data_IF_757406223106
#
_entry.id   IF_757406223106
#
_cell.length_a   1.000
_cell.length_b   1.000
_cell.length_c   1.000
_cell.angle_alpha   90.00
_cell.angle_beta   90.00
_cell.angle_gamma   90.00
#
_symmetry.space_group_name_H-M   'P 1'
#
loop_
_entity.id
_entity.type
_entity.pdbx_description
1 polymer ?
#
# COMPACT_ATOMS: atom_id res chain seq x y z
N UNK A 1 -4.07 -21.16 -24.98
CA UNK A 1 -4.52 -21.95 -23.57
C UNK A 1 -3.65 -21.33 -22.96
N UNK A 2 -2.51 -20.59 -23.39
CA UNK A 2 -1.37 -20.45 -22.69
C UNK A 2 -1.75 -18.43 -22.00
N UNK A 3 -2.14 -17.80 -23.09
CA UNK A 3 -2.45 -16.25 -22.76
C UNK A 3 -3.82 -16.45 -21.94
N UNK A 4 -4.36 -17.08 -21.76
CA UNK A 4 -5.65 -17.42 -20.67
C UNK A 4 -5.41 -17.60 -19.50
N UNK A 5 -4.10 -18.43 -19.59
CA UNK A 5 -3.68 -18.70 -18.06
C UNK A 5 -2.45 -17.56 -17.65
N UNK A 6 -1.98 -17.30 -18.21
CA UNK A 6 -0.93 -16.04 -17.82
C UNK A 6 -1.79 -15.27 -17.07
N UNK A 7 -3.11 -15.09 -18.05
CA UNK A 7 -4.30 -13.60 -17.28
C UNK A 7 -4.65 -14.03 -16.12
N UNK A 8 -5.36 -15.22 -15.84
CA UNK A 8 -5.51 -15.70 -14.65
C UNK A 8 -4.65 -15.47 -13.50
N UNK A 9 -3.32 -16.23 -13.68
CA UNK A 9 -2.27 -15.90 -12.67
C UNK A 9 -2.40 -14.51 -12.49
N UNK A 10 -2.12 -13.73 -13.33
CA UNK A 10 -1.90 -12.48 -13.14
C UNK A 10 -3.14 -11.29 -12.29
N UNK A 11 -4.35 -12.09 -12.59
CA UNK A 11 -5.64 -11.56 -12.00
C UNK A 11 -5.67 -11.57 -10.52
N UNK A 12 -4.91 -13.10 -10.40
CA UNK A 12 -4.96 -13.53 -8.66
C UNK A 12 -4.10 -13.06 -8.12
N UNK A 13 -2.73 -12.55 -8.93
CA UNK A 13 -1.93 -12.17 -7.75
C UNK A 13 -1.93 -10.98 -7.59
N UNK A 14 -2.48 -9.69 -8.55
CA UNK A 14 -3.44 -8.87 -8.33
C UNK A 14 -4.31 -8.19 -7.45
N UNK A 15 -5.13 -9.17 -7.49
CA UNK A 15 -6.54 -9.43 -6.41
C UNK A 15 -5.54 -9.49 -5.02
N UNK A 16 -4.67 -10.42 -5.06
CA UNK A 16 -4.24 -10.60 -3.45
C UNK A 16 -3.62 -9.50 -2.84
N UNK A 17 -3.05 -8.36 -3.84
CA UNK A 17 -2.45 -6.92 -3.44
C UNK A 17 -3.25 -6.37 -3.26
N UNK A 18 -4.30 -5.99 -3.93
CA UNK A 18 -6.35 -5.68 -3.33
C UNK A 18 -6.41 -5.59 -2.67
N UNK A 19 -6.29 -6.75 -1.49
CA UNK A 19 -6.84 -6.92 -1.15
C UNK A 19 -6.36 -7.23 0.12
N UNK A 20 -4.87 -6.96 0.41
CA UNK A 20 -4.28 -6.62 1.63
C UNK A 20 -4.48 -5.15 1.89
N UNK A 21 -4.29 -4.35 0.60
CA UNK A 21 -3.94 -2.41 0.98
C UNK A 21 -5.28 -2.36 1.01
N UNK A 22 -6.79 -2.57 0.14
CA UNK A 22 -7.98 -2.10 0.75
C UNK A 22 -8.79 -2.56 1.58
N UNK A 23 -8.69 -3.68 1.81
CA UNK A 23 -9.28 -4.70 3.07
C UNK A 23 -8.75 -4.80 4.36
N UNK A 24 -7.72 -5.49 4.38
CA UNK A 24 -6.42 -6.21 5.42
C UNK A 24 -5.68 -5.05 6.12
N UNK A 25 -5.11 -4.08 5.60
CA UNK A 25 -4.94 -3.30 6.08
C UNK A 25 -5.88 -1.88 7.03
N UNK A 26 -7.12 -1.85 6.19
CA UNK A 26 -7.83 -0.40 6.63
C UNK A 26 -8.50 -1.02 8.05
N UNK A 27 -8.91 -2.83 8.08
CA UNK A 27 -10.19 -3.47 9.41
C UNK A 27 -8.66 -3.71 10.35
N UNK A 28 -7.20 -3.44 9.94
CA UNK A 28 -6.62 -3.46 10.83
C UNK A 28 -6.02 -2.75 11.41
N UNK A 29 -6.20 -1.57 10.64
CA UNK A 29 -6.20 0.08 11.62
C UNK A 29 -7.36 0.20 12.19
N UNK A 30 -8.84 -0.10 12.12
CA UNK A 30 -9.97 0.33 12.67
C UNK A 30 -9.34 -0.11 14.02
N UNK A 31 -9.59 -1.94 14.34
CA UNK A 31 -8.78 -2.47 15.12
C UNK A 31 -7.73 -2.18 16.26
N UNK A 32 -6.61 -1.29 15.93
CA UNK A 32 -6.00 -1.18 16.38
C UNK A 32 -5.81 0.82 16.64
N UNK A 33 -6.46 1.29 16.10
CA UNK A 33 -6.56 2.48 16.37
C UNK A 33 -7.79 3.14 17.43
N UNK A 34 -7.39 3.68 18.75
CA UNK A 34 -7.96 4.08 19.92
C UNK A 34 -7.95 2.89 20.87
N UNK A 35 -7.47 1.79 20.46
CA UNK A 35 -7.09 0.85 21.08
C UNK A 35 -5.76 1.27 22.54
N UNK A 36 -5.78 0.35 23.27
CA UNK A 36 -4.12 0.27 24.19
C UNK A 36 -2.98 -0.03 23.17
N UNK A 37 -2.96 -0.23 21.76
CA UNK A 37 -2.09 -0.48 20.68
C UNK A 37 -1.77 0.68 19.85
N UNK A 38 -2.63 2.07 19.97
CA UNK A 38 -2.42 2.83 18.93
C UNK A 38 -1.52 3.68 19.03
N UNK A 39 -0.64 3.17 17.90
CA UNK A 39 0.96 3.58 17.59
C UNK A 39 0.42 5.11 17.11
N UNK A 40 -0.40 5.29 16.50
CA UNK A 40 -0.73 6.55 16.20
C UNK A 40 -0.38 7.87 17.15
N UNK A 41 -1.28 7.48 18.33
CA UNK A 41 -0.62 8.37 19.62
C UNK A 41 0.33 8.47 19.90
N UNK A 42 1.56 7.61 20.01
CA UNK A 42 2.79 7.32 20.42
C UNK A 42 3.89 7.97 20.18
N UNK A 43 3.63 7.83 18.45
CA UNK A 43 4.66 8.01 17.18
C UNK A 43 4.07 9.04 16.37
N UNK A 44 3.49 9.99 16.73
CA UNK A 44 2.47 10.84 15.18
C UNK A 44 3.36 11.49 14.48
N UNK A 45 4.92 11.71 14.64
CA UNK A 45 5.63 12.13 13.41
C UNK A 45 5.75 10.63 12.51
N UNK A 46 5.94 9.95 12.95
CA UNK A 46 5.57 8.38 11.54
C UNK A 46 4.24 8.15 11.16
N UNK A 47 3.58 8.37 12.03
CA UNK A 47 1.52 8.82 11.58
C UNK A 47 1.53 9.80 10.79
N UNK A 48 2.59 10.43 11.00
CA UNK A 48 1.76 11.57 9.46
C UNK A 48 1.57 11.66 8.31
N UNK A 49 0.41 11.91 7.73
CA UNK A 49 0.12 11.37 6.55
C UNK A 49 0.83 11.45 5.22
N UNK A 50 1.65 12.70 5.57
CA UNK A 50 2.40 12.86 4.10
C UNK A 50 3.70 12.04 4.47
N UNK A 51 4.12 11.92 5.65
CA UNK A 51 5.27 11.02 5.42
C UNK A 51 4.88 9.72 5.12
N UNK A 52 3.75 8.58 5.75
CA UNK A 52 2.89 7.62 5.37
C UNK A 52 2.98 7.53 3.66
N UNK A 53 2.60 8.74 3.12
CA UNK A 53 2.06 8.81 1.82
C UNK A 53 3.52 8.67 0.65
N UNK A 54 4.71 9.30 1.39
CA UNK A 54 6.08 9.12 0.78
C UNK A 54 6.40 7.75 1.00
N UNK A 55 6.01 7.57 2.04
CA UNK A 55 6.95 5.85 2.18
C UNK A 55 6.40 4.48 1.79
N UNK A 56 4.64 4.89 1.40
CA UNK A 56 3.90 3.72 0.76
C UNK A 56 4.37 4.13 -0.74
N UNK A 57 4.56 5.12 -1.69
CA UNK A 57 4.97 5.94 -3.01
C UNK A 57 6.44 5.20 -2.94
N UNK A 58 7.80 5.24 -2.11
CA UNK A 58 8.83 4.36 -2.46
C UNK A 58 8.40 3.00 -2.69
N UNK A 59 7.80 2.05 -1.79
CA UNK A 59 7.55 1.22 -1.62
C UNK A 59 7.20 0.56 -2.73
N UNK A 60 5.70 1.25 -3.64
CA UNK A 60 5.29 0.57 -4.60
C UNK A 60 6.12 1.08 -5.44
N UNK A 61 6.73 2.13 -5.80
CA UNK A 61 7.79 2.23 -7.40
C UNK A 61 8.83 1.09 -6.88
N UNK A 62 9.06 0.70 -5.99
CA UNK A 62 10.74 0.11 -5.81
C UNK A 62 10.14 -1.41 -6.23
N UNK A 63 9.21 -1.81 -6.01
CA UNK A 63 8.06 -3.21 -6.04
C UNK A 63 7.43 -3.59 -8.12
N UNK A 64 7.51 -2.30 -8.39
CA UNK A 64 6.91 -1.86 -9.81
C UNK A 64 8.43 -1.69 -10.14
N UNK A 65 9.69 -1.85 -9.86
CA UNK A 65 10.86 -1.53 -11.01
C UNK A 65 11.23 -3.33 -11.73
N UNK A 66 11.62 -3.49 -12.97
CA UNK A 66 11.60 -4.83 -13.66
C UNK A 66 12.33 -5.68 -12.86
N UNK A 67 13.62 -5.54 -12.19
CA UNK A 67 13.71 -6.45 -11.41
C UNK A 67 13.57 -6.88 -10.52
N UNK A 68 12.82 -5.74 -9.47
CA UNK A 68 12.21 -6.34 -8.31
C UNK A 68 10.66 -6.91 -8.51
N UNK A 69 9.87 -6.50 -9.42
CA UNK A 69 8.65 -7.07 -10.35
C UNK A 69 8.83 -8.37 -10.66
N UNK A 70 10.01 -8.81 -11.19
CA UNK A 70 10.40 -10.32 -12.14
C UNK A 70 10.71 -11.21 -10.92
N UNK A 71 11.17 -10.44 -9.64
CA UNK A 71 11.82 -11.42 -8.42
C UNK A 71 10.84 -11.77 -7.76
N UNK A 72 9.46 -10.89 -7.46
CA UNK A 72 8.90 -11.09 -7.01
C UNK A 72 7.65 -12.43 -7.77
N UNK A 73 7.32 -12.20 -8.98
CA UNK A 73 6.63 -13.59 -9.88
C UNK A 73 7.92 -15.07 -9.73
N UNK A 74 8.87 -15.10 -9.40
CA UNK A 74 9.58 -15.99 -9.76
C UNK A 74 10.08 -16.71 -7.95
N UNK A 75 10.41 -15.98 -6.95
CA UNK A 75 10.37 -16.14 -5.48
C UNK A 75 9.54 -16.01 -4.60
N UNK A 76 8.75 -17.01 -3.96
CA UNK A 76 8.35 -16.73 -3.16
C UNK A 76 8.82 -16.20 -1.52
N UNK A 77 10.24 -16.07 -1.55
CA UNK A 77 10.22 -14.62 -0.35
C UNK A 77 10.06 -13.82 -0.83
N UNK A 78 10.31 -13.62 -2.04
CA UNK A 78 10.41 -11.99 -2.83
C UNK A 78 8.90 -11.72 -2.84
N UNK A 79 7.91 -12.23 -3.02
CA UNK A 79 6.18 -12.36 -3.00
C UNK A 79 6.21 -11.74 -1.80
N UNK A 80 6.66 -12.98 -0.82
CA UNK A 80 6.31 -12.07 1.03
C UNK A 80 6.56 -10.84 1.21
N UNK A 81 7.89 -11.06 0.81
CA UNK A 81 8.46 -9.16 0.94
C UNK A 81 7.49 -8.00 0.52
N UNK A 82 6.99 -8.23 -0.71
CA UNK A 82 6.72 -7.87 -1.52
C UNK A 82 4.97 -7.01 -0.62
N UNK A 83 4.36 -8.72 -0.46
CA UNK A 83 3.03 -8.76 0.29
C UNK A 83 2.91 -7.73 1.78
N UNK A 84 3.87 -8.19 2.54
CA UNK A 84 4.38 -7.60 3.54
C UNK A 84 4.82 -6.38 3.76
N UNK A 85 5.35 -5.78 2.76
CA UNK A 85 5.39 -4.13 2.44
C UNK A 85 4.46 -3.14 2.63
N UNK A 86 3.73 -4.05 1.16
CA UNK A 86 2.20 -3.51 1.02
C UNK A 86 1.13 -3.28 2.54
N UNK A 87 1.27 -4.53 3.02
CA UNK A 87 0.31 -4.56 4.46
C UNK A 87 0.68 -3.43 5.15
N UNK A 88 2.11 -3.39 5.58
CA UNK A 88 3.00 -2.40 6.39
C UNK A 88 2.71 -0.87 5.94
N UNK A 89 2.93 -0.70 4.95
CA UNK A 89 2.35 0.98 4.07
C UNK A 89 1.10 1.05 3.88
N UNK A 90 -0.03 0.43 3.84
CA UNK A 90 -1.21 0.11 3.91
C UNK A 90 -1.85 0.70 5.35
N UNK A 91 -0.96 -0.11 6.60
CA UNK A 91 -1.42 0.33 7.44
C UNK A 91 -0.78 1.55 7.93
N UNK A 92 0.46 1.75 7.63
CA UNK A 92 0.66 3.23 8.12
C UNK A 92 -0.19 4.36 7.49
N UNK A 93 -0.93 4.11 6.42
CA UNK A 93 -1.49 5.32 6.19
C UNK A 93 -3.21 5.41 6.63
N UNK A 94 -3.71 4.12 6.73
CA UNK A 94 -4.89 4.35 7.61
C UNK A 94 -4.96 4.09 9.00
N UNK A 95 -3.27 4.08 10.16
CA UNK A 95 -3.15 4.44 11.40
C UNK A 95 -3.47 5.97 11.17
N UNK A 96 -2.72 6.43 10.28
CA UNK A 96 -2.44 7.92 10.12
C UNK A 96 -3.74 9.00 9.56
N UNK A 97 -4.53 8.11 8.59
CA UNK A 97 -6.13 8.20 8.47
C UNK A 97 -6.82 8.43 10.13
N UNK A 98 -6.70 7.41 10.53
CA UNK A 98 -7.99 6.75 11.58
C UNK A 98 -7.82 7.53 13.18
N UNK A 99 -5.94 7.24 13.19
CA UNK A 99 -5.45 7.90 14.46
C UNK A 99 -5.44 9.76 15.29
N UNK A 100 -6.32 10.36 14.92
CA UNK A 100 -6.12 11.65 15.40
C UNK A 100 -7.52 12.39 15.15
N UNK A 101 -7.60 14.09 15.35
CA UNK A 101 -8.63 14.82 15.19
C UNK A 101 -9.43 14.87 13.90
N UNK A 102 -10.76 14.71 13.86
CA UNK A 102 -11.10 14.34 12.62
C UNK A 102 -11.43 14.84 10.92
N UNK A 103 -11.03 16.36 11.79
CA UNK A 103 -11.04 17.64 10.17
C UNK A 103 -9.50 17.23 9.70
N UNK A 104 -8.66 17.46 9.93
CA UNK A 104 -7.48 17.70 9.50
C UNK A 104 -6.86 16.52 8.75
N UNK A 105 -7.35 15.49 8.72
CA UNK A 105 -6.72 14.20 8.20
C UNK A 105 -8.25 13.74 6.70
N UNK A 106 -9.28 14.20 6.73
CA UNK A 106 -9.45 13.87 5.18
C UNK A 106 -9.12 14.69 4.17
N UNK A 107 -8.26 15.79 4.26
CA UNK A 107 -7.58 16.55 2.90
C UNK A 107 -6.44 15.11 2.98
N UNK A 108 -5.86 14.74 3.89
CA UNK A 108 -4.57 13.54 3.90
C UNK A 108 -5.21 12.42 3.32
N UNK A 109 -6.27 11.71 3.22
CA UNK A 109 -7.02 10.81 2.56
C UNK A 109 -7.14 10.95 0.97
N UNK A 110 -7.57 12.26 0.75
CA UNK A 110 -7.69 12.73 -0.39
C UNK A 110 -5.96 13.30 -1.54
N UNK A 111 -4.96 13.62 -0.48
CA UNK A 111 -3.81 13.83 -0.58
C UNK A 111 -3.39 12.25 -1.42
N UNK A 112 -2.98 11.31 -0.49
CA UNK A 112 -3.06 10.07 -0.42
C UNK A 112 -3.47 9.52 -1.71
N UNK A 113 -5.05 9.51 -2.06
CA UNK A 113 -5.70 8.91 -3.37
C UNK A 113 -4.89 9.55 -4.42
N UNK A 114 -4.67 10.73 -4.06
CA UNK A 114 -4.04 11.85 -5.52
C UNK A 114 -2.92 11.19 -5.81
N UNK A 115 -2.05 11.13 -4.84
CA UNK A 115 -0.58 10.94 -5.45
C UNK A 115 -0.86 8.97 -5.16
N UNK A 116 -1.34 8.36 -5.44
CA UNK A 116 -1.58 6.94 -5.66
C UNK A 116 -1.82 7.05 -6.93
N UNK A 117 -2.84 7.79 -7.46
CA UNK A 117 -3.74 8.13 -8.71
C UNK A 117 -2.49 8.79 -9.33
N UNK A 118 -1.62 9.40 -9.54
CA UNK A 118 -0.25 10.31 -10.26
C UNK A 118 0.83 9.22 -10.33
N UNK A 119 0.91 7.95 -9.62
CA UNK A 119 2.15 6.95 -9.52
C UNK A 119 1.23 6.14 -10.75
N UNK A 120 0.27 5.65 -10.69
CA UNK A 120 -0.45 4.85 -11.99
C UNK A 120 -0.10 5.31 -13.38
N UNK A 121 -0.12 6.56 -13.33
CA UNK A 121 -0.79 7.14 -15.21
C UNK A 121 0.99 7.36 -14.95
N UNK A 122 2.22 7.33 -13.87
CA UNK A 122 3.67 7.44 -14.20
C UNK A 122 3.89 5.87 -15.11
N UNK A 123 3.76 4.91 -14.77
CA UNK A 123 4.13 3.96 -14.72
C UNK A 123 3.69 3.34 -16.23
N UNK A 124 2.68 3.76 -16.89
CA UNK A 124 2.15 3.72 -17.91
C UNK A 124 2.56 3.99 -18.64
N UNK A 125 3.80 5.45 -18.81
CA UNK A 125 4.68 5.95 -19.73
C UNK A 125 5.75 5.51 -20.15
N UNK A 126 5.97 4.70 -18.56
CA UNK A 126 7.64 3.90 -18.51
C UNK A 126 7.32 2.72 -19.27
N UNK A 127 6.35 1.96 -19.39
CA UNK A 127 5.98 0.78 -20.25
C UNK A 127 5.18 0.80 -21.72
N UNK A 128 5.23 2.56 -22.13
CA UNK A 128 4.65 2.53 -23.28
C UNK A 128 5.96 3.03 -24.08
#
# INVERSE_FOLDING_TARGET
PLPAMADRLFVGHMLMHVMVVAVAAPLLAIGLAGGRLDLSSRVPMLFSPILASVIELFVVWAWHMPALHHAARTSQAAQLLEQGSYLFVGLLVWLAAFGGVRHRRALAGIAGLLLTSMHMTLLGVLLA
#
